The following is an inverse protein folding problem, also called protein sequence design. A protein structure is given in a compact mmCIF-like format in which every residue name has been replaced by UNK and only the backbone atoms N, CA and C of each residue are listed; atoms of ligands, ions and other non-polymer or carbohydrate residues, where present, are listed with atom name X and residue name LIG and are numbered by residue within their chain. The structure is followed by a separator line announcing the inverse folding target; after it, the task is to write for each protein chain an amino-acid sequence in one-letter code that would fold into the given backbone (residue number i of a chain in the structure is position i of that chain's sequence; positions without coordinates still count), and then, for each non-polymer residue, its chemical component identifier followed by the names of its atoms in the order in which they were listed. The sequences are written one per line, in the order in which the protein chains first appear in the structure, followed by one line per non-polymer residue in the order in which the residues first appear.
data_IF_198679183028
#
_entry.id   IF_198679183028
#
_cell.length_a   1.000
_cell.length_b   1.000
_cell.length_c   1.000
_cell.angle_alpha   90.00
_cell.angle_beta   90.00
_cell.angle_gamma   90.00
#
_symmetry.space_group_name_H-M   'P 1'
#
loop_
_entity.id
_entity.type
_entity.pdbx_description
1 polymer ?
#
# COMPACT_ATOMS: atom_id res chain seq x y z
N UNK A 1 36.61 14.98 -26.22
CA UNK A 1 36.38 13.37 -25.35
C UNK A 1 35.67 12.33 -26.31
N UNK A 2 36.38 11.28 -26.65
CA UNK A 2 35.79 10.55 -27.89
C UNK A 2 35.11 9.13 -27.37
N UNK A 3 33.62 9.48 -27.02
CA UNK A 3 32.78 7.85 -26.53
C UNK A 3 33.33 7.08 -27.31
N UNK A 4 33.89 5.77 -27.07
CA UNK A 4 33.89 4.52 -27.77
C UNK A 4 32.93 3.67 -27.60
N UNK A 5 31.79 3.23 -28.27
CA UNK A 5 30.50 2.29 -28.21
C UNK A 5 31.36 0.55 -28.46
N UNK A 6 30.99 0.01 -27.35
CA UNK A 6 31.10 -0.83 -27.38
C UNK A 6 29.69 -2.10 -27.71
N UNK A 7 30.09 -2.63 -28.93
CA UNK A 7 29.49 -3.46 -29.55
C UNK A 7 29.33 -5.03 -28.78
N UNK A 8 28.32 -4.94 -28.26
CA UNK A 8 28.42 -6.77 -27.61
C UNK A 8 27.80 -7.36 -28.81
N UNK A 9 28.43 -8.66 -29.16
CA UNK A 9 27.44 -9.66 -29.79
C UNK A 9 27.69 -10.68 -29.11
N UNK A 10 26.35 -11.52 -28.97
CA UNK A 10 25.37 -12.49 -28.08
C UNK A 10 25.21 -13.33 -28.69
N UNK A 11 25.97 -14.90 -28.68
CA UNK A 11 25.90 -15.66 -29.86
C UNK A 11 24.62 -16.74 -28.97
N UNK A 12 23.30 -16.86 -29.62
CA UNK A 12 22.59 -17.60 -28.72
C UNK A 12 22.51 -19.02 -29.94
N UNK A 13 23.49 -20.30 -28.73
CA UNK A 13 23.33 -21.60 -28.95
C UNK A 13 22.07 -22.55 -28.59
N UNK A 14 21.55 -22.38 -30.08
CA UNK A 14 20.66 -23.99 -29.91
C UNK A 14 21.23 -25.32 -28.97
N UNK A 15 19.81 -25.71 -28.39
CA UNK A 15 20.34 -26.44 -27.85
C UNK A 15 19.25 -27.72 -28.37
N UNK A 16 20.13 -29.27 -28.94
CA UNK A 16 19.37 -30.01 -29.59
C UNK A 16 18.46 -30.76 -29.12
N UNK A 17 17.17 -30.87 -29.30
CA UNK A 17 16.81 -31.82 -29.31
C UNK A 17 17.04 -33.80 -29.55
N UNK A 18 17.11 -34.13 -28.06
CA UNK A 18 17.14 -36.19 -28.13
C UNK A 18 16.42 -36.58 -27.78
N UNK A 19 15.56 -37.00 -29.24
CA UNK A 19 14.07 -37.68 -29.07
C UNK A 19 15.12 -39.43 -29.55
N UNK A 20 14.83 -40.31 -28.47
CA UNK A 20 15.26 -41.56 -28.57
C UNK A 20 13.99 -41.87 -27.43
N UNK A 21 13.57 -43.28 -28.33
CA UNK A 21 12.35 -43.76 -28.12
C UNK A 21 13.11 -45.28 -27.12
N UNK A 22 12.06 -46.02 -26.46
CA UNK A 22 11.99 -47.69 -26.35
C UNK A 22 12.36 -48.34 -24.87
N UNK A 23 11.64 -48.34 -24.24
CA UNK A 23 11.54 -49.68 -23.48
C UNK A 23 10.56 -50.53 -22.89
N UNK A 24 10.02 -51.12 -23.76
CA UNK A 24 8.82 -52.04 -22.62
C UNK A 24 9.19 -52.58 -21.89
N UNK A 25 8.48 -52.34 -20.45
CA UNK A 25 9.13 -52.92 -19.29
C UNK A 25 8.12 -53.37 -18.26
N UNK A 26 8.45 -54.81 -17.92
CA UNK A 26 6.64 -55.60 -18.09
C UNK A 26 6.14 -55.40 -16.44
N UNK A 27 4.70 -55.41 -16.43
CA UNK A 27 3.55 -55.34 -15.19
C UNK A 27 4.00 -55.34 -13.84
N UNK A 28 4.50 -54.56 -13.07
CA UNK A 28 4.48 -54.22 -11.79
C UNK A 28 3.27 -53.76 -11.20
N UNK A 29 1.99 -54.26 -11.23
CA UNK A 29 0.50 -53.97 -11.20
C UNK A 29 0.81 -53.48 -9.48
N UNK A 30 1.20 -52.41 -8.99
CA UNK A 30 1.28 -51.65 -7.67
C UNK A 30 1.22 -50.65 -7.67
N UNK A 31 0.78 -50.03 -8.67
CA UNK A 31 0.36 -48.53 -8.95
C UNK A 31 -0.52 -48.09 -7.28
N UNK A 32 0.07 -48.04 -6.63
CA UNK A 32 -0.03 -47.18 -4.91
C UNK A 32 -0.53 -45.90 -5.88
N UNK A 33 -1.09 -44.83 -5.95
CA UNK A 33 -1.19 -43.87 -6.12
C UNK A 33 0.03 -43.05 -5.00
N UNK A 34 0.85 -42.70 -5.30
CA UNK A 34 1.73 -41.97 -4.82
C UNK A 34 0.84 -40.39 -4.53
N UNK A 35 0.09 -40.54 -3.77
CA UNK A 35 -0.95 -38.99 -3.39
C UNK A 35 -0.38 -38.73 -2.59
N UNK A 36 1.15 -38.10 -2.18
CA UNK A 36 1.71 -37.48 -1.63
C UNK A 36 0.64 -36.07 -1.40
N UNK A 37 -0.12 -36.56 -0.15
CA UNK A 37 -0.88 -35.45 0.24
C UNK A 37 0.35 -33.89 0.73
N UNK A 38 -0.07 -32.79 -0.43
CA UNK A 38 0.50 -31.57 -0.59
C UNK A 38 0.61 -31.15 0.86
N UNK A 39 2.00 -31.50 1.39
CA UNK A 39 2.74 -30.89 2.53
C UNK A 39 2.77 -29.43 2.13
N UNK A 40 2.67 -28.95 1.14
CA UNK A 40 2.61 -27.23 0.79
C UNK A 40 1.25 -26.72 1.40
N UNK A 41 0.02 -27.67 0.87
CA UNK A 41 -1.18 -26.90 1.05
C UNK A 41 -2.00 -26.45 2.54
N UNK A 42 -1.28 -27.13 3.58
CA UNK A 42 -1.98 -26.56 4.79
C UNK A 42 -1.38 -25.61 5.29
N UNK A 43 -0.82 -25.07 4.94
CA UNK A 43 0.09 -23.99 6.26
C UNK A 43 0.11 -22.54 5.89
N UNK A 44 -1.59 -22.43 5.00
CA UNK A 44 -1.95 -21.25 4.68
C UNK A 44 -3.05 -20.64 5.42
N UNK A 45 -2.82 -21.27 7.14
CA UNK A 45 -4.27 -21.16 7.56
C UNK A 45 -3.88 -19.61 8.89
N UNK A 46 -2.42 -19.43 9.07
CA UNK A 46 -1.76 -18.14 9.65
C UNK A 46 -0.88 -17.46 9.41
N UNK A 47 -0.80 -16.80 7.78
CA UNK A 47 0.31 -15.69 7.55
C UNK A 47 0.30 -14.41 8.35
N UNK A 48 1.73 -14.38 8.85
CA UNK A 48 1.68 -13.08 9.38
C UNK A 48 0.97 -11.64 8.48
N UNK A 49 0.52 -10.39 8.69
CA UNK A 49 -0.22 -9.78 7.98
C UNK A 49 0.95 -8.28 8.01
N UNK A 50 0.78 -7.61 7.07
CA UNK A 50 1.65 -6.61 6.82
C UNK A 50 0.32 -5.72 6.25
N UNK A 51 -0.06 -4.84 7.47
CA UNK A 51 -1.01 -3.23 6.77
C UNK A 51 0.06 -2.24 6.60
N UNK A 52 -0.36 -2.11 5.16
CA UNK A 52 -0.43 -0.95 4.88
C UNK A 52 -0.75 0.75 4.51
N UNK A 53 -1.23 1.71 5.61
CA UNK A 53 -2.08 2.29 5.54
C UNK A 53 -1.32 3.65 5.27
N UNK A 54 -2.23 4.40 4.28
CA UNK A 54 -1.82 5.52 3.56
C UNK A 54 -2.64 6.52 4.66
N UNK A 55 -2.25 7.55 4.89
CA UNK A 55 -2.75 8.89 5.47
C UNK A 55 -2.40 9.91 6.04
N UNK A 56 -2.98 11.10 6.18
CA UNK A 56 -2.50 12.81 6.48
C UNK A 56 -2.05 12.63 7.76
N UNK A 57 -0.73 13.96 7.50
CA UNK A 57 -0.11 14.13 9.15
C UNK A 57 -0.75 14.47 10.15
N UNK A 58 -1.77 14.89 10.19
CA UNK A 58 -2.93 15.22 11.43
C UNK A 58 -4.86 14.38 10.76
N UNK A 59 -5.11 13.81 12.03
CA UNK A 59 -4.22 13.50 13.33
C UNK A 59 -3.81 12.34 12.86
N UNK A 60 -2.74 11.72 14.26
CA UNK A 60 -1.95 10.77 14.09
C UNK A 60 -2.78 8.85 13.88
N UNK A 61 -2.14 7.92 13.77
CA UNK A 61 -2.98 7.06 13.37
C UNK A 61 -3.35 6.60 14.69
N UNK A 62 -4.60 5.90 15.00
CA UNK A 62 -5.35 4.85 16.05
C UNK A 62 -5.87 3.75 15.79
N UNK A 63 -5.28 2.78 15.94
CA UNK A 63 -3.92 2.09 16.84
C UNK A 63 -2.84 2.70 15.69
N UNK A 64 -1.67 2.94 16.84
CA UNK A 64 -0.20 3.79 15.96
C UNK A 64 0.30 2.97 15.54
N UNK A 65 0.67 2.55 14.06
CA UNK A 65 1.73 2.17 13.43
C UNK A 65 2.73 1.96 13.95
N UNK A 66 3.17 0.59 13.40
CA UNK A 66 4.65 0.22 14.25
C UNK A 66 6.04 1.05 13.75
N UNK A 67 5.86 1.04 12.09
CA UNK A 67 6.35 2.08 11.73
C UNK A 67 6.14 2.68 10.66
N UNK A 68 6.18 4.32 11.24
CA UNK A 68 5.86 5.85 10.70
C UNK A 68 6.68 6.82 9.41
N UNK A 69 6.44 6.55 8.03
CA UNK A 69 7.34 7.23 7.01
C UNK A 69 6.61 8.75 6.82
N UNK A 70 7.35 9.91 6.90
CA UNK A 70 6.93 11.18 6.67
C UNK A 70 7.67 11.47 4.53
N UNK A 71 6.52 11.19 4.02
CA UNK A 71 6.93 11.16 2.58
C UNK A 71 6.36 13.16 1.99
N UNK A 72 6.41 13.77 2.41
CA UNK A 72 6.19 15.33 2.41
C UNK A 72 6.94 16.22 1.34
N UNK A 73 8.40 15.07 1.93
CA UNK A 73 9.37 16.28 0.87
C UNK A 73 9.51 15.51 -0.13
N UNK A 74 8.65 14.59 -0.88
CA UNK A 74 8.85 14.38 -2.17
C UNK A 74 7.83 15.35 -3.19
N UNK A 75 8.07 15.42 -4.51
CA UNK A 75 7.84 16.36 -5.41
C UNK A 75 5.88 16.38 -5.02
N UNK A 76 5.25 17.19 -5.45
CA UNK A 76 4.22 17.93 -5.37
C UNK A 76 3.53 17.25 -6.91
N UNK A 77 2.84 16.42 -7.25
CA UNK A 77 1.69 16.55 -8.22
C UNK A 77 1.74 17.57 -9.22
N UNK A 78 1.46 18.15 -10.09
CA UNK A 78 1.03 19.37 -10.76
C UNK A 78 -0.88 19.32 -10.22
N UNK A 79 -1.04 20.73 -10.18
CA UNK A 79 -2.14 20.88 -9.66
C UNK A 79 -3.18 20.68 -10.53
N UNK A 80 -3.22 20.41 -11.62
CA UNK A 80 -4.33 19.58 -12.58
C UNK A 80 -4.40 18.19 -12.32
N UNK A 81 -3.69 18.08 -12.07
CA UNK A 81 -3.95 15.93 -11.73
C UNK A 81 -4.07 15.59 -10.07
N UNK A 82 -3.76 16.48 -9.28
CA UNK A 82 -4.38 16.56 -7.87
C UNK A 82 -5.51 16.99 -7.70
N UNK A 83 -5.86 17.86 -8.27
CA UNK A 83 -7.63 18.40 -8.54
C UNK A 83 -8.47 17.00 -9.01
N UNK A 84 -8.14 16.78 -10.35
CA UNK A 84 -9.12 15.58 -10.75
C UNK A 84 -8.63 13.52 -10.44
N UNK A 85 -7.73 13.31 -9.76
CA UNK A 85 -7.35 11.85 -9.29
C UNK A 85 -7.01 12.28 -7.58
N UNK A 86 -6.79 10.70 -7.48
CA UNK A 86 -6.26 10.40 -6.28
C UNK A 86 -5.18 9.63 -6.50
N UNK A 87 -4.35 9.35 -4.83
CA UNK A 87 -3.40 7.99 -5.15
C UNK A 87 -3.61 6.55 -5.68
N UNK A 88 -4.52 6.31 -6.03
CA UNK A 88 -5.21 5.19 -6.28
C UNK A 88 -4.94 4.93 -8.32
N UNK A 89 -5.28 6.54 -8.88
CA UNK A 89 -5.28 6.53 -10.05
C UNK A 89 -4.26 6.42 -10.73
N UNK A 90 -4.46 5.70 -11.94
CA UNK A 90 -3.40 5.26 -12.41
C UNK A 90 -2.41 6.02 -13.25
N UNK A 91 -2.92 7.43 -13.67
CA UNK A 91 -2.75 8.71 -14.29
C UNK A 91 -1.45 9.31 -12.87
N UNK A 92 -1.91 9.37 -11.71
CA UNK A 92 -1.20 9.76 -11.06
C UNK A 92 -0.32 8.48 -10.40
N UNK A 93 -0.08 7.47 -10.16
CA UNK A 93 0.49 6.77 -10.21
C UNK A 93 2.02 6.94 -10.88
N UNK A 94 1.50 7.02 -12.20
CA UNK A 94 2.63 7.12 -13.22
C UNK A 94 3.40 8.12 -13.61
N UNK A 95 2.49 8.91 -13.07
CA UNK A 95 3.37 10.49 -12.49
C UNK A 95 4.71 10.51 -11.38
N UNK A 96 4.20 9.72 -10.58
CA UNK A 96 5.33 9.63 -9.74
C UNK A 96 6.42 8.73 -9.61
N UNK A 97 5.59 7.56 -10.36
CA UNK A 97 7.00 6.76 -10.89
C UNK A 97 8.20 7.28 -11.84
N UNK A 98 7.45 8.20 -12.61
CA UNK A 98 8.53 8.69 -13.43
C UNK A 98 9.36 9.59 -12.46
N UNK A 99 9.12 9.77 -11.52
CA UNK A 99 10.60 10.52 -10.53
C UNK A 99 10.98 9.53 -9.81
N UNK A 100 12.53 9.69 -9.99
CA UNK A 100 13.70 9.21 -9.40
C UNK A 100 13.27 9.27 -7.66
N UNK A 101 13.32 10.12 -7.11
CA UNK A 101 13.51 10.57 -6.04
C UNK A 101 11.68 9.95 -4.84
N UNK A 102 11.14 9.53 -6.19
CA UNK A 102 9.38 8.44 -5.50
C UNK A 102 10.01 7.14 -5.13
N UNK A 103 11.12 6.77 -6.33
CA UNK A 103 11.03 5.34 -6.49
C UNK A 103 12.51 4.66 -5.68
N UNK A 104 13.64 5.71 -5.71
CA UNK A 104 14.23 5.78 -4.22
C UNK A 104 13.93 5.76 -3.02
N UNK A 105 12.87 6.36 -2.95
CA UNK A 105 12.32 6.57 -1.61
C UNK A 105 11.29 5.25 -1.12
N UNK A 106 10.94 5.02 -2.20
CA UNK A 106 10.08 3.93 -1.97
C UNK A 106 10.64 2.62 -1.81
N UNK A 107 11.80 2.58 -2.37
CA UNK A 107 12.72 1.46 -2.28
C UNK A 107 13.21 1.24 -0.63
N UNK A 108 14.11 2.28 -0.51
CA UNK A 108 14.38 2.98 0.98
C UNK A 108 13.21 2.13 2.53
N UNK A 109 12.16 2.26 2.01
CA UNK A 109 10.78 1.94 3.10
C UNK A 109 10.78 0.80 2.66
N UNK A 110 10.80 0.34 2.12
CA UNK A 110 10.69 -1.58 1.01
C UNK A 110 11.61 -2.09 2.35
N UNK A 111 12.57 -1.54 2.17
CA UNK A 111 13.69 -2.28 2.78
C UNK A 111 14.09 -2.13 4.06
N UNK A 112 13.44 -1.31 4.86
CA UNK A 112 13.82 -1.25 6.64
C UNK A 112 12.18 -1.77 6.73
N UNK A 113 10.69 -2.00 5.97
CA UNK A 113 9.75 -2.42 6.61
C UNK A 113 10.05 -4.63 6.61
N UNK A 114 11.14 -4.65 5.19
CA UNK A 114 11.79 -5.83 5.43
C UNK A 114 12.56 -6.42 6.66
N UNK A 115 13.01 -5.52 7.11
CA UNK A 115 14.19 -5.57 8.39
C UNK A 115 13.15 -5.76 9.58
N UNK A 116 12.01 -4.38 9.64
CA UNK A 116 11.42 -4.58 10.64
C UNK A 116 10.37 -6.34 10.57
N UNK A 117 10.75 -7.01 9.86
CA UNK A 117 9.05 -7.91 9.74
C UNK A 117 10.27 -9.01 9.91
N UNK A 118 10.97 -9.22 9.80
CA UNK A 118 12.27 -9.92 10.05
C UNK A 118 12.94 -10.28 12.00
N UNK A 119 12.61 -8.54 12.11
CA UNK A 119 13.28 -8.86 13.56
C UNK A 119 11.58 -9.52 14.36
N UNK A 120 10.35 -8.77 14.13
CA UNK A 120 9.25 -9.09 14.47
C UNK A 120 9.04 -10.86 14.57
N UNK A 121 9.44 -11.49 13.77
CA UNK A 121 9.46 -13.10 13.08
C UNK A 121 11.02 -13.62 14.38
N UNK A 122 11.57 -13.57 14.61
CA UNK A 122 12.56 -13.52 15.52
C UNK A 122 12.12 -13.15 16.83
N UNK A 123 11.51 -12.58 17.42
CA UNK A 123 11.22 -12.02 18.78
C UNK A 123 9.89 -13.17 18.99
N UNK A 124 9.06 -13.23 17.90
CA UNK A 124 7.63 -14.53 18.28
C UNK A 124 8.68 -15.78 18.72
N UNK A 125 9.42 -16.23 17.80
CA UNK A 125 10.50 -17.70 17.98
C UNK A 125 10.95 -17.74 19.39
N UNK A 126 11.72 -16.91 19.97
CA UNK A 126 11.83 -16.94 21.09
C UNK A 126 11.34 -16.85 22.21
N UNK A 127 9.93 -16.05 21.79
CA UNK A 127 8.75 -16.04 23.28
C UNK A 127 7.72 -17.54 23.09
N UNK A 128 8.03 -17.65 22.14
CA UNK A 128 7.33 -19.41 21.90
C UNK A 128 8.44 -20.55 22.58
N UNK A 129 10.09 -20.51 22.79
CA UNK A 129 10.72 -21.17 23.40
C UNK A 129 10.86 -21.39 24.90
N UNK A 130 11.11 -19.78 25.28
CA UNK A 130 10.65 -19.68 26.63
C UNK A 130 9.96 -19.87 27.51
N UNK A 131 7.99 -19.81 27.23
CA UNK A 131 7.01 -19.79 27.46
C UNK A 131 6.86 -21.66 27.38
N UNK A 132 7.76 -22.47 26.75
CA UNK A 132 7.15 -23.69 26.82
C UNK A 132 8.30 -24.14 28.08
N UNK A 133 9.74 -23.74 28.54
CA UNK A 133 10.12 -24.48 29.52
C UNK A 133 9.73 -23.67 31.06
N UNK A 134 8.55 -23.00 31.37
CA UNK A 134 7.98 -22.38 32.25
C UNK A 134 6.86 -23.18 32.72
N UNK A 135 5.81 -23.87 31.59
CA UNK A 135 4.88 -24.46 31.58
C UNK A 135 5.12 -25.97 32.73
N UNK A 136 6.47 -26.05 32.68
CA UNK A 136 6.65 -27.77 33.00
C UNK A 136 6.25 -27.55 34.76
N UNK A 137 5.96 -26.62 35.24
CA UNK A 137 5.97 -26.70 36.77
C UNK A 137 4.63 -26.86 37.28
N UNK A 138 3.23 -26.50 36.49
CA UNK A 138 2.14 -26.22 37.18
C UNK A 138 1.20 -27.41 35.94
N UNK A 139 1.04 -27.88 37.20
CA UNK A 139 -0.09 -29.31 36.58
C UNK A 139 -1.57 -29.12 37.19
N UNK A 140 -2.10 -29.86 35.50
CA UNK A 140 -4.01 -30.14 35.81
C UNK A 140 -4.50 -29.01 36.08
N UNK A 141 -5.20 -28.07 35.34
CA UNK A 141 -6.22 -27.27 34.56
C UNK A 141 -6.58 -26.23 33.92
N UNK A 142 -6.16 -26.79 32.47
CA UNK A 142 -6.22 -25.96 31.31
C UNK A 142 -6.00 -26.03 29.82
N UNK A 143 -7.11 -26.89 29.75
CA UNK A 143 -7.32 -27.73 28.25
C UNK A 143 -8.05 -26.85 27.61
N UNK A 144 -8.44 -25.73 27.95
CA UNK A 144 -9.66 -24.48 27.29
C UNK A 144 -8.80 -23.13 26.66
N UNK A 145 -7.02 -23.11 27.18
CA UNK A 145 -5.94 -21.66 26.38
C UNK A 145 -5.29 -22.50 25.18
N UNK A 146 -6.40 -22.93 24.59
CA UNK A 146 -5.99 -23.12 23.27
C UNK A 146 -5.09 -22.18 22.36
N UNK A 147 -4.00 -21.77 22.82
CA UNK A 147 -2.89 -21.42 21.52
C UNK A 147 -3.73 -20.45 20.24
N UNK A 148 -3.62 -18.75 20.76
CA UNK A 148 -3.52 -18.33 19.91
C UNK A 148 -2.63 -18.01 19.44
N UNK A 149 -2.54 -18.72 18.00
CA UNK A 149 -1.22 -18.23 16.97
C UNK A 149 -1.67 -16.79 17.08
N UNK A 150 -0.75 -16.09 17.69
CA UNK A 150 -0.93 -14.85 17.26
C UNK A 150 -0.46 -14.61 15.50
N UNK A 151 -1.46 -14.10 14.74
CA UNK A 151 -1.33 -13.83 13.73
C UNK A 151 -0.27 -12.31 13.65
N UNK A 152 1.08 -12.56 13.44
CA UNK A 152 1.40 -11.20 13.06
C UNK A 152 1.31 -10.10 12.54
N UNK A 153 1.26 -8.97 13.23
CA UNK A 153 0.92 -7.64 12.17
C UNK A 153 1.91 -6.97 12.47
N UNK A 154 1.87 -6.35 11.19
CA UNK A 154 3.04 -5.12 11.17
C UNK A 154 2.45 -4.65 10.44
N UNK A 155 1.90 -3.46 11.48
CA UNK A 155 1.23 -1.78 10.44
C UNK A 155 2.23 -1.33 10.60
N UNK A 156 2.08 -0.74 9.10
CA UNK A 156 2.77 0.54 8.21
C UNK A 156 2.10 1.60 8.20
N UNK A 157 2.32 3.03 8.52
CA UNK A 157 1.62 4.49 8.32
C UNK A 157 2.44 4.75 7.01
N UNK A 158 2.23 5.62 6.27
CA UNK A 158 2.37 6.27 5.46
C UNK A 158 2.12 7.49 5.04
N UNK A 159 2.57 8.78 5.39
CA UNK A 159 1.93 10.17 5.75
C UNK A 159 2.22 10.71 4.35
N UNK A 160 1.37 11.78 4.02
CA UNK A 160 1.36 13.54 3.29
C UNK A 160 0.87 14.35 4.19
N UNK A 161 0.39 15.09 3.34
CA UNK A 161 -0.09 16.55 4.25
C UNK A 161 -1.16 16.31 4.34
N UNK A 162 -2.53 15.59 3.15
CA UNK A 162 -4.04 15.62 3.30
C UNK A 162 -4.21 14.00 3.11
N UNK A 163 -3.49 13.17 3.14
CA UNK A 163 -3.23 11.13 3.15
C UNK A 163 -3.97 11.35 1.32
N UNK A 164 -4.18 11.64 0.16
CA UNK A 164 -5.24 11.62 -0.31
C UNK A 164 -4.40 11.17 -2.14
N UNK A 165 -3.23 11.54 -1.91
CA UNK A 165 -2.06 11.69 -3.54
C UNK A 165 -1.05 10.91 -2.66
N UNK A 166 0.26 11.62 -2.42
CA UNK A 166 1.70 10.70 -2.21
C UNK A 166 1.37 9.88 -1.98
N UNK A 167 0.87 9.73 -0.25
CA UNK A 167 1.25 8.37 0.63
C UNK A 167 0.31 7.28 0.08
N UNK A 168 -1.25 7.73 -0.64
CA UNK A 168 -1.73 6.75 -0.78
C UNK A 168 -0.86 5.77 -2.07
N UNK A 169 -0.79 6.82 -3.31
CA UNK A 169 0.40 6.09 -4.31
C UNK A 169 1.78 5.35 -4.11
N UNK A 170 2.02 5.60 -2.80
CA UNK A 170 3.20 5.07 -2.28
C UNK A 170 2.76 3.70 -1.74
N UNK A 171 1.68 3.57 -0.84
CA UNK A 171 1.31 2.58 -0.45
C UNK A 171 0.07 1.53 -1.37
N UNK A 172 0.47 1.85 -1.97
CA UNK A 172 -0.10 1.50 -3.97
C UNK A 172 0.93 0.56 -4.47
N UNK A 173 2.45 1.17 -4.35
CA UNK A 173 3.02 0.67 -4.88
C UNK A 173 4.20 -0.15 -4.55
N UNK A 174 4.18 -0.13 -2.89
CA UNK A 174 4.71 -0.65 -1.99
C UNK A 174 3.52 -2.12 -2.09
N UNK A 175 2.43 -2.43 -2.08
CA UNK A 175 1.82 -3.37 -1.86
C UNK A 175 1.95 -4.20 -3.74
N UNK A 176 2.67 -3.86 -4.57
CA UNK A 176 2.64 -4.27 -5.77
C UNK A 176 3.62 -5.27 -5.70
N UNK A 177 4.48 -4.64 -4.59
CA UNK A 177 6.14 -5.38 -4.30
C UNK A 177 5.98 -6.99 -3.81
N UNK A 178 6.97 -8.00 -4.10
CA UNK A 178 6.50 -9.08 -3.21
C UNK A 178 7.19 -9.09 -1.99
N UNK A 179 5.94 -9.85 -0.49
CA UNK A 179 6.27 -9.59 0.40
C UNK A 179 6.29 -11.31 0.96
N UNK A 180 7.74 -12.11 0.99
CA UNK A 180 6.94 -13.91 0.42
C UNK A 180 6.84 -14.12 2.19
N UNK A 181 5.87 -15.07 1.96
CA UNK A 181 5.36 -14.86 3.64
C UNK A 181 4.57 -14.25 4.54
N UNK A 182 4.19 -13.64 3.81
CA UNK A 182 2.86 -12.27 4.12
C UNK A 182 2.16 -12.03 3.62
N UNK A 183 1.06 -11.49 4.23
CA UNK A 183 -0.67 -11.16 3.18
C UNK A 183 -0.27 -9.68 3.33
N UNK A 184 -0.81 -9.28 2.61
CA UNK A 184 -0.83 -7.77 2.44
C UNK A 184 -2.12 -7.22 2.30
N UNK A 185 -2.60 -6.22 3.82
CA UNK A 185 -3.35 -5.56 3.35
C UNK A 185 -3.02 -4.26 2.94
N UNK A 186 -4.68 -3.15 3.08
CA UNK A 186 -4.31 -1.76 2.06
C UNK A 186 -5.27 -1.10 3.11
N UNK A 187 -4.62 -0.08 3.67
CA UNK A 187 -5.60 0.58 4.33
C UNK A 187 -5.34 2.37 3.89
N UNK A 188 -6.51 2.87 3.37
CA UNK A 188 -6.43 4.03 3.12
C UNK A 188 -7.46 5.04 3.57
N UNK A 189 -7.25 5.69 4.96
CA UNK A 189 -7.42 6.37 6.16
C UNK A 189 -8.66 7.55 5.47
N UNK A 190 -7.93 8.43 4.49
CA UNK A 190 -8.29 9.80 4.28
C UNK A 190 -9.16 9.64 2.41
N UNK A 191 -9.24 8.82 2.03
CA UNK A 191 -9.44 8.68 0.60
C UNK A 191 -10.90 8.88 0.51
N UNK A 192 -11.89 8.35 1.20
CA UNK A 192 -13.37 7.79 2.07
C UNK A 192 -13.90 9.21 2.28
N UNK A 193 -12.78 9.99 2.70
CA UNK A 193 -13.58 11.37 3.20
C UNK A 193 -14.04 12.63 2.16
N UNK A 194 -14.80 11.98 2.17
CA UNK A 194 -16.20 13.31 1.23
C UNK A 194 -15.83 14.67 1.78
N UNK A 195 -15.46 15.41 0.90
CA UNK A 195 -14.56 16.71 1.15
C UNK A 195 -16.10 17.01 1.69
N UNK A 196 -16.27 17.69 2.88
CA UNK A 196 -17.53 18.40 3.31
C UNK A 196 -17.41 19.13 2.47
N UNK A 197 -18.24 19.02 1.67
CA UNK A 197 -18.99 20.30 1.09
C UNK A 197 -19.81 21.12 1.94
N UNK A 198 -18.55 21.95 2.56
CA UNK A 198 -18.99 23.45 2.65
C UNK A 198 -19.72 23.96 1.36
N UNK A 199 -20.72 23.45 1.05
CA UNK A 199 -22.34 24.41 0.70
C UNK A 199 -22.00 25.82 1.97
N UNK A 200 -21.08 26.39 1.46
CA UNK A 200 -21.67 27.95 1.60
C UNK A 200 -23.20 28.22 1.41
N UNK A 201 -24.10 27.49 2.33
CA UNK A 201 -25.06 27.70 2.10
C UNK A 201 -25.49 29.47 1.85
N UNK A 202 -25.85 29.81 0.57
CA UNK A 202 -26.01 30.57 0.34
C UNK A 202 -27.01 31.60 1.52
N UNK A 203 -26.61 32.41 2.44
CA UNK A 203 -27.26 33.74 3.07
C UNK A 203 -26.69 34.65 2.21
N UNK A 204 -26.98 34.65 1.05
CA UNK A 204 -27.49 35.84 0.06
C UNK A 204 -29.17 35.62 0.32
N UNK A 205 -29.52 35.85 1.47
CA UNK A 205 -30.73 36.23 1.55
C UNK A 205 -31.25 37.57 1.75
N UNK A 206 -31.94 37.99 0.00
CA UNK A 206 -32.05 39.19 -0.37
C UNK A 206 -31.78 40.79 0.85
N UNK A 207 -30.77 41.45 0.86
CA UNK A 207 -31.18 42.83 0.98
C UNK A 207 -32.12 43.08 -0.87
N UNK A 208 -32.90 42.85 -0.91
CA UNK A 208 -33.52 43.58 -2.31
C UNK A 208 -33.76 45.21 -1.55
N UNK A 209 -32.89 45.83 -1.47
CA UNK A 209 -32.92 47.18 -1.22
C UNK A 209 -33.64 47.79 -2.39
N UNK A 210 -34.70 47.64 -2.40
CA UNK A 210 -35.92 48.99 -2.94
C UNK A 210 -35.46 49.91 -2.77
N UNK A 211 -34.49 50.74 -3.11
CA UNK A 211 -34.60 52.20 -3.23
C UNK A 211 -35.10 53.02 -4.72
N UNK A 212 -36.94 52.67 -4.38
CA UNK A 212 -37.71 53.79 -5.34
C UNK A 212 -37.69 54.84 -5.00
N UNK A 213 -36.84 55.56 -5.97
CA UNK A 213 -37.23 56.66 -6.49
C UNK A 213 -36.36 57.82 -5.73
N UNK A 214 -35.70 58.87 -5.86
CA UNK A 214 -35.16 60.25 -6.12
C UNK A 214 -34.24 60.38 -6.89
N UNK A 215 -34.99 60.44 -8.24
CA UNK A 215 -33.87 61.96 -8.89
C UNK A 215 -34.84 62.25 -10.09
N UNK A 216 -35.82 63.74 -9.43
CA UNK A 216 -36.35 64.06 -10.24
C UNK A 216 -35.89 64.87 -11.63
N UNK A 217 -36.56 64.78 -12.92
CA UNK A 217 -36.80 65.47 -13.60
C UNK A 217 -35.82 67.05 -13.36
N UNK A 218 -35.16 67.16 -14.14
CA UNK A 218 -34.95 68.55 -14.28
C UNK A 218 -35.30 69.55 -15.92
N UNK A 219 -36.36 69.93 -16.02
CA UNK A 219 -37.04 70.61 -16.74
C UNK A 219 -35.99 70.81 -17.67
N UNK A 220 -35.59 71.24 -19.35
CA UNK A 220 -36.14 72.08 -20.22
C UNK A 220 -35.98 73.56 -19.62
N UNK A 221 -35.01 74.68 -20.13
CA UNK A 221 -35.38 76.19 -20.06
C UNK A 221 -34.10 75.95 -21.35
N UNK A 222 -35.19 76.63 -22.38
CA UNK A 222 -34.68 77.37 -23.64
C UNK A 222 -34.21 78.70 -23.16
N UNK A 223 -33.41 79.28 -23.67
CA UNK A 223 -33.23 80.69 -24.68
C UNK A 223 -31.83 81.28 -24.39
N UNK A 224 -31.85 81.67 -25.82
CA UNK A 224 -30.79 82.45 -26.07
C UNK A 224 -29.06 82.21 -26.45
#
# INVERSE_FOLDING_TARGET
MKSQLLKFNGNLSLVPTNEDGNSDDDGNDSVLPEYMPNSYEYSCANRPTLVLISHGHSPPLNPQARLSFDIRSLENPPKHVRDSHNGTSKRLQEWMRQNSTFTVRRDAIASEIRTAMAELLDKQGEHLISKSAESRKTRANEEDELFVLFDPEMRVGINCQMGRHRSVAMVEELAKMSWPGWDIRIEHRDIEMKRRNNKKTGRRDGLEQKDKGFWRAIDEDQSH
#
